data_IF_393616205359
#
_entry.id   IF_393616205359
#
_cell.length_a   1.000
_cell.length_b   1.000
_cell.length_c   1.000
_cell.angle_alpha   90.00
_cell.angle_beta   90.00
_cell.angle_gamma   90.00
#
_symmetry.space_group_name_H-M   'P 1'
#
loop_
_entity.id
_entity.type
_entity.pdbx_description
1 polymer ?
#
# COMPACT_ATOMS: atom_id res chain seq x y z
N UNK A 1 8.07 -8.98 -8.11
CA UNK A 1 7.95 -8.47 -6.42
C UNK A 1 6.81 -8.48 -6.29
N UNK A 2 5.52 -8.59 -6.56
CA UNK A 2 3.84 -8.64 -6.45
C UNK A 2 3.58 -10.00 -5.96
N UNK A 3 4.06 -10.95 -6.25
CA UNK A 3 3.85 -12.28 -6.08
C UNK A 3 3.98 -13.00 -5.00
N UNK A 4 4.55 -12.67 -4.15
CA UNK A 4 4.60 -13.51 -2.81
C UNK A 4 4.34 -11.57 -1.59
N UNK A 5 3.66 -10.86 -2.00
CA UNK A 5 3.50 -9.93 -1.41
C UNK A 5 2.08 -10.40 -0.79
N UNK A 6 1.96 -9.75 0.65
CA UNK A 6 0.52 -10.93 1.11
C UNK A 6 -0.74 -9.57 1.12
N UNK A 7 -1.75 -10.07 0.59
CA UNK A 7 -2.48 -9.32 0.73
C UNK A 7 -3.61 -9.62 1.74
N UNK A 8 -3.23 -10.07 2.84
CA UNK A 8 -4.11 -11.13 3.83
C UNK A 8 -4.21 -9.90 5.06
N UNK A 9 -5.43 -8.79 5.05
CA UNK A 9 -5.77 -8.20 5.91
C UNK A 9 -5.82 -8.81 7.21
N UNK A 10 -6.11 -10.53 7.58
CA UNK A 10 -6.02 -10.45 8.95
C UNK A 10 -4.88 -10.57 9.53
N UNK A 11 -3.85 -9.79 8.82
CA UNK A 11 -2.68 -10.08 9.66
C UNK A 11 -1.98 -8.27 9.80
N UNK A 12 -3.07 -7.45 9.37
CA UNK A 12 -2.47 -6.28 9.70
C UNK A 12 -3.70 -5.85 10.77
N UNK A 13 -2.85 -4.27 11.36
CA UNK A 13 -3.71 -4.26 13.28
C UNK A 13 -5.29 -3.71 12.60
N UNK A 14 -5.93 -4.16 13.32
CA UNK A 14 -7.61 -3.79 13.15
C UNK A 14 -8.02 -2.28 12.99
N UNK A 15 -7.35 -1.42 13.87
CA UNK A 15 -7.74 -0.30 13.94
C UNK A 15 -6.98 0.03 12.62
N UNK A 16 -5.70 0.33 11.98
CA UNK A 16 -5.40 0.54 10.60
C UNK A 16 -6.01 0.35 9.57
N UNK A 17 -6.59 -1.44 9.91
CA UNK A 17 -7.00 -1.63 8.93
C UNK A 17 -8.52 -0.90 8.46
N UNK A 18 -9.14 -0.75 9.29
CA UNK A 18 -10.38 0.10 9.35
C UNK A 18 -10.28 1.75 8.59
N UNK A 19 -9.21 2.28 9.13
CA UNK A 19 -8.81 3.80 8.71
C UNK A 19 -8.58 3.55 6.58
N UNK A 20 -7.48 2.67 7.07
CA UNK A 20 -7.10 2.24 5.22
C UNK A 20 -8.75 2.07 4.26
N UNK A 21 -9.57 1.19 5.25
CA UNK A 21 -10.65 0.75 4.52
C UNK A 21 -11.43 2.21 4.09
N UNK A 22 -11.47 2.93 5.46
CA UNK A 22 -12.14 4.49 4.86
C UNK A 22 -11.50 5.16 4.29
N UNK A 23 -9.96 5.38 4.15
CA UNK A 23 -9.66 6.08 3.10
C UNK A 23 -9.74 5.39 1.66
N UNK A 24 -10.32 4.30 1.45
CA UNK A 24 -10.79 3.41 0.19
C UNK A 24 -11.98 3.87 0.04
N UNK A 25 -12.93 4.04 0.74
CA UNK A 25 -13.91 4.17 0.28
C UNK A 25 -14.28 5.83 0.18
N UNK A 26 -13.19 6.53 0.90
CA UNK A 26 -13.38 8.18 0.50
C UNK A 26 -12.95 8.22 -1.18
N UNK A 27 -11.80 7.61 -1.32
CA UNK A 27 -10.94 7.89 -2.81
C UNK A 27 -11.73 7.21 -3.93
N UNK A 28 -13.00 6.40 -3.38
CA UNK A 28 -13.68 5.59 -4.60
C UNK A 28 -14.97 7.32 -4.38
N UNK A 29 -15.92 6.98 -3.30
CA UNK A 29 -16.73 8.13 -3.22
C UNK A 29 -16.77 9.35 -3.66
N UNK A 30 -15.28 10.01 -3.55
CA UNK A 30 -15.16 11.38 -3.72
C UNK A 30 -14.71 11.82 -4.50
N UNK A 31 -13.08 10.61 -5.18
CA UNK A 31 -12.73 11.53 -5.92
C UNK A 31 -13.08 10.11 -7.39
N UNK A 32 -13.51 9.06 -7.18
CA UNK A 32 -13.78 8.22 -8.25
C UNK A 32 -12.30 7.08 -8.50
N UNK A 33 -11.43 6.65 -7.40
CA UNK A 33 -10.35 6.22 -7.29
C UNK A 33 -11.09 5.02 -6.77
N UNK A 34 -10.81 3.74 -7.65
CA UNK A 34 -10.64 2.08 -7.53
C UNK A 34 -9.40 1.86 -6.91
N UNK A 35 -9.47 1.56 -5.21
CA UNK A 35 -7.97 1.18 -4.87
C UNK A 35 -7.49 -0.30 -4.46
N UNK A 36 -6.86 -0.43 -4.34
CA UNK A 36 -6.52 -1.98 -4.58
C UNK A 36 -5.01 -1.74 -3.20
N UNK A 37 -5.32 -3.46 -2.79
CA UNK A 37 -4.03 -3.54 -1.62
C UNK A 37 -2.34 -4.47 -2.75
N UNK A 38 -1.73 -3.80 -2.61
CA UNK A 38 -0.35 -4.32 -3.39
C UNK A 38 -0.07 -5.59 -2.22
N UNK A 39 0.00 -4.96 -1.23
CA UNK A 39 1.31 -5.18 0.20
C UNK A 39 0.53 -5.11 1.24
N UNK A 40 0.08 -5.58 2.27
CA UNK A 40 -0.32 -4.91 3.91
C UNK A 40 0.97 -5.78 4.91
N UNK A 41 0.29 -6.86 5.32
CA UNK A 41 1.23 -7.62 6.13
C UNK A 41 3.55 -8.04 5.45
N UNK A 42 4.13 -8.00 6.11
CA UNK A 42 5.52 -8.51 5.45
C UNK A 42 6.30 -9.30 6.56
N UNK A 43 6.39 -10.35 6.11
CA UNK A 43 7.39 -10.93 7.30
C UNK A 43 8.98 -10.77 6.81
N UNK A 44 9.46 -10.69 8.43
CA UNK A 44 10.85 -10.12 8.49
C UNK A 44 11.80 -10.98 6.99
N UNK A 45 11.77 -12.00 7.18
CA UNK A 45 12.29 -12.78 6.03
C UNK A 45 12.38 -12.07 4.76
N UNK A 46 10.70 -12.12 4.35
CA UNK A 46 10.98 -11.25 3.29
C UNK A 46 11.33 -9.56 2.76
N UNK A 47 10.88 -8.98 4.28
CA UNK A 47 11.92 -7.37 4.09
C UNK A 47 13.27 -7.65 4.15
N UNK A 48 14.15 -8.96 4.26
CA UNK A 48 15.86 -9.13 4.32
C UNK A 48 16.05 -9.23 3.03
N UNK A 49 14.80 -10.18 2.20
CA UNK A 49 14.93 -10.22 0.59
C UNK A 49 15.34 -9.42 -0.10
N UNK A 50 14.38 -8.39 0.37
CA UNK A 50 14.01 -6.78 -0.64
C UNK A 50 14.81 -5.93 -0.21
N UNK A 51 15.85 -6.35 1.24
CA UNK A 51 16.63 -5.43 0.91
C UNK A 51 18.37 -6.06 0.51
N UNK A 52 18.15 -7.01 0.47
CA UNK A 52 19.25 -7.67 -0.45
C UNK A 52 19.26 -7.16 -2.02
N UNK A 53 17.77 -6.50 -2.50
CA UNK A 53 18.15 -6.04 -4.15
C UNK A 53 18.34 -4.44 -3.83
N UNK A 54 18.53 -3.98 -2.99
CA UNK A 54 18.99 -2.90 -2.82
C UNK A 54 18.80 -1.65 -1.78
N UNK A 55 19.12 -0.55 -1.83
CA UNK A 55 18.76 0.61 -1.22
C UNK A 55 17.26 0.77 -1.87
N UNK A 56 17.19 1.14 -3.60
CA UNK A 56 16.37 1.32 -4.20
C UNK A 56 14.93 1.01 -4.12
N UNK A 57 15.00 -0.22 -3.59
CA UNK A 57 13.53 -0.71 -2.90
C UNK A 57 13.50 -0.76 -1.59
N UNK A 58 14.19 -0.95 -0.72
CA UNK A 58 14.23 -0.32 0.54
C UNK A 58 15.20 -0.42 1.55
N UNK A 59 15.63 0.63 2.43
CA UNK A 59 17.19 1.07 3.34
C UNK A 59 16.09 0.15 4.67
N UNK A 60 15.20 -0.45 4.72
CA UNK A 60 14.74 -1.64 6.50
C UNK A 60 15.71 -3.29 5.93
N UNK A 61 15.47 -3.67 7.42
CA UNK A 61 15.80 -4.75 7.38
C UNK A 61 14.73 -5.63 8.15
N UNK A 62 14.84 -6.47 8.53
CA UNK A 62 13.78 -7.49 9.61
C UNK A 62 13.66 -6.36 10.11
N UNK A 63 12.34 -6.47 11.09
CA UNK A 63 11.90 -5.46 11.83
C UNK A 63 11.96 -4.13 11.90
N UNK A 64 12.54 -3.68 11.04
CA UNK A 64 12.80 -1.78 10.62
C UNK A 64 11.51 -1.60 9.67
N UNK A 65 10.82 -1.85 9.17
CA UNK A 65 9.15 -1.37 8.71
C UNK A 65 8.54 -1.80 8.96
N UNK A 66 7.20 -0.65 9.11
CA UNK A 66 6.01 -0.67 9.71
C UNK A 66 4.78 -1.82 9.10
N UNK A 67 4.92 -2.66 8.30
CA UNK A 67 4.38 -3.80 7.13
C UNK A 67 4.83 -5.36 8.37
N UNK A 68 5.92 -5.31 8.70
CA UNK A 68 5.95 -6.82 9.78
C UNK A 68 5.16 -6.24 11.53
N UNK A 69 4.70 -5.00 11.49
CA UNK A 69 3.79 -4.58 12.73
C UNK A 69 2.47 -4.67 12.05
N UNK A 70 1.83 -4.86 11.06
CA UNK A 70 0.48 -4.83 10.20
C UNK A 70 0.42 -3.28 10.54
N UNK A 71 1.17 -2.55 10.14
CA UNK A 71 0.73 -0.48 10.67
C UNK A 71 1.10 0.29 9.05
N UNK A 72 1.13 -0.64 7.92
CA UNK A 72 1.50 -0.61 6.80
C UNK A 72 0.67 -0.77 5.93
N UNK A 73 0.65 -0.21 4.79
CA UNK A 73 0.12 -0.62 3.12
C UNK A 73 0.52 -0.15 1.92
N UNK A 74 1.30 -1.29 1.21
CA UNK A 74 1.41 -0.49 -0.31
C UNK A 74 0.31 -0.19 -1.00
N UNK A 75 -0.52 0.10 -1.65
CA UNK A 75 -1.92 0.81 -2.52
C UNK A 75 -1.65 1.19 -3.73
N UNK A 76 -2.22 0.92 -4.97
CA UNK A 76 -2.37 1.01 -5.74
C UNK A 76 -3.75 1.26 -6.90
N UNK A 77 -4.28 1.64 -7.88
CA UNK A 77 -5.40 1.92 -8.53
C UNK A 77 -5.56 1.39 -9.12
N UNK A 78 -7.09 0.32 -9.15
CA UNK A 78 -7.53 0.06 -9.88
C UNK A 78 -8.16 1.04 -11.29
N UNK A 79 -7.91 0.70 -12.80
CA UNK A 79 -8.85 1.46 -13.91
C UNK A 79 -8.97 0.55 -15.07
N UNK A 80 -9.70 0.47 -15.60
CA UNK A 80 -10.18 -0.43 -17.40
C UNK A 80 -9.87 -1.73 -16.94
N UNK A 81 -9.72 -2.45 -16.20
CA UNK A 81 -9.68 -3.49 -15.61
C UNK A 81 -7.85 -4.27 -15.82
N UNK A 82 -7.38 -3.15 -15.24
CA UNK A 82 -6.01 -3.23 -14.48
C UNK A 82 -5.53 -2.58 -13.63
N UNK A 83 -4.76 -2.88 -13.01
CA UNK A 83 -3.70 -1.75 -12.11
C UNK A 83 -2.85 -1.17 -12.77
N UNK A 84 -3.21 0.50 -12.18
CA UNK A 84 -2.22 1.23 -12.37
C UNK A 84 -1.31 1.51 -11.13
N UNK A 85 0.01 1.79 -11.27
CA UNK A 85 0.98 1.76 -10.24
C UNK A 85 1.94 2.50 -9.90
N UNK A 86 2.30 2.89 -11.19
CA UNK A 86 3.12 4.22 -11.68
C UNK A 86 3.03 5.55 -11.80
N UNK A 87 3.71 6.31 -10.61
CA UNK A 87 3.33 7.87 -10.72
C UNK A 87 3.57 8.51 -12.18
N UNK A 88 4.50 7.74 -13.11
CA UNK A 88 4.85 8.32 -14.34
C UNK A 88 3.23 8.55 -15.13
N UNK A 89 2.02 7.64 -14.66
CA UNK A 89 0.63 7.65 -14.82
C UNK A 89 0.38 9.42 -14.49
N UNK A 90 -0.01 10.26 -15.31
CA UNK A 90 -0.30 11.39 -14.62
C UNK A 90 -2.04 10.95 -13.85
N UNK A 91 -2.94 10.54 -14.00
CA UNK A 91 -3.63 10.22 -13.51
C UNK A 91 -3.38 9.42 -11.95
N UNK A 92 -2.30 7.84 -11.93
CA UNK A 92 -2.17 7.34 -11.13
C UNK A 92 -1.52 8.77 -9.83
N UNK A 93 -0.86 9.49 -10.39
CA UNK A 93 -0.08 10.62 -9.99
C UNK A 93 -1.05 11.70 -8.78
N UNK A 94 -2.13 11.57 -9.80
CA UNK A 94 -3.04 12.53 -8.71
C UNK A 94 -4.02 11.85 -7.94
N UNK A 95 -4.05 10.39 -7.84
CA UNK A 95 -4.62 9.87 -6.87
C UNK A 95 -3.57 9.59 -5.67
N UNK A 96 -2.92 9.06 -5.89
CA UNK A 96 -1.56 9.29 -5.17
C UNK A 96 -1.64 10.21 -4.22
N UNK A 97 -1.61 11.52 -4.76
CA UNK A 97 -1.51 12.88 -4.21
C UNK A 97 -2.83 12.92 -3.43
N UNK A 98 -4.14 12.51 -3.97
CA UNK A 98 -5.34 12.96 -2.85
C UNK A 98 -5.59 11.69 -2.35
N UNK A 99 -4.82 10.16 -2.46
CA UNK A 99 -5.00 9.47 -1.12
C UNK A 99 -4.39 9.88 -0.05
N UNK A 100 -2.73 10.55 -0.09
CA UNK A 100 -2.11 10.97 0.52
C UNK A 100 -2.99 11.98 1.45
N UNK A 101 -3.49 13.00 0.81
CA UNK A 101 -4.64 14.31 1.77
C UNK A 101 -5.68 13.35 2.30
N UNK A 102 -6.03 12.39 1.85
CA UNK A 102 -7.14 11.88 2.31
C UNK A 102 -6.87 11.01 4.08
N UNK A 103 -5.69 10.25 3.39
CA UNK A 103 -4.78 9.79 5.13
C UNK A 103 -4.42 10.72 5.74
N UNK A 104 -4.00 11.65 5.99
CA UNK A 104 -3.33 12.33 6.97
C UNK A 104 -4.74 12.87 7.67
N UNK A 105 -6.00 13.21 6.74
CA UNK A 105 -7.57 13.46 7.75
C UNK A 105 -7.65 12.61 8.36
N UNK A 106 -7.54 11.38 8.36
CA UNK A 106 -8.10 10.03 9.27
C UNK A 106 -6.70 9.74 10.61
#
# INVERSE_FOLDING_TARGET
MLVNASRNWGLMHPDFSQRLLLAFKIMKEKHGYEMALLEGYRSPARQDQLAQMGGAVTNARAFQSWHQYGLAADCAFWRDGKLVISEKDPWAMRGYQLYGEVAEQL
#
